data_IF_947466726528
#
_entry.id   IF_947466726528
#
_cell.length_a   1.000
_cell.length_b   1.000
_cell.length_c   1.000
_cell.angle_alpha   90.00
_cell.angle_beta   90.00
_cell.angle_gamma   90.00
#
_symmetry.space_group_name_H-M   'P 1'
#
loop_
_entity.id
_entity.type
_entity.pdbx_description
1 polymer ?
#
# COMPACT_ATOMS: atom_id res chain seq x y z
N UNK A 1 -53.18 21.62 -10.71
CA UNK A 1 -54.16 22.81 -11.09
C UNK A 1 -53.90 23.12 -12.35
N UNK A 2 -54.53 23.02 -13.56
CA UNK A 2 -54.31 23.40 -14.70
C UNK A 2 -54.81 24.56 -15.06
N UNK A 3 -54.60 25.34 -16.50
CA UNK A 3 -53.30 25.21 -17.58
C UNK A 3 -53.42 26.57 -18.24
N UNK A 4 -52.32 26.20 -19.16
CA UNK A 4 -52.94 27.47 -20.62
C UNK A 4 -52.17 26.88 -21.62
N UNK A 5 -52.74 26.63 -22.72
CA UNK A 5 -52.42 26.52 -23.92
C UNK A 5 -52.44 27.51 -24.58
N UNK A 6 -51.42 27.79 -25.73
CA UNK A 6 -51.64 28.38 -27.13
C UNK A 6 -50.62 28.68 -27.71
N UNK A 7 -50.23 27.51 -29.12
CA UNK A 7 -50.84 27.96 -29.97
C UNK A 7 -49.17 28.51 -30.98
N UNK A 8 -48.88 27.33 -31.72
CA UNK A 8 -47.69 27.43 -32.36
C UNK A 8 -48.51 27.91 -33.45
N UNK A 9 -47.64 29.25 -34.44
CA UNK A 9 -48.17 29.60 -35.62
C UNK A 9 -47.15 29.76 -36.73
N UNK A 10 -47.13 28.82 -37.68
CA UNK A 10 -46.13 28.38 -38.62
C UNK A 10 -45.97 29.33 -39.74
N UNK A 11 -46.39 30.87 -39.60
CA UNK A 11 -46.19 31.42 -41.25
C UNK A 11 -45.51 32.79 -41.01
N UNK A 12 -44.56 32.39 -40.06
CA UNK A 12 -43.44 33.92 -40.06
C UNK A 12 -42.03 33.36 -40.21
N UNK A 13 -41.95 32.04 -40.81
CA UNK A 13 -40.77 31.54 -41.27
C UNK A 13 -40.66 31.95 -42.85
N UNK A 14 -41.48 32.28 -43.51
CA UNK A 14 -41.64 32.27 -45.00
C UNK A 14 -41.41 33.63 -45.87
N UNK A 15 -41.22 34.61 -44.58
CA UNK A 15 -40.97 36.18 -44.83
C UNK A 15 -39.46 36.53 -44.83
N UNK A 16 -38.97 35.80 -44.25
CA UNK A 16 -37.42 36.03 -44.12
C UNK A 16 -36.77 35.41 -45.52
N UNK A 17 -37.06 34.37 -46.22
CA UNK A 17 -36.31 33.78 -47.29
C UNK A 17 -35.99 35.03 -48.49
N UNK A 18 -36.65 35.72 -48.67
CA UNK A 18 -36.85 36.06 -49.93
C UNK A 18 -36.49 37.74 -49.99
N UNK A 19 -35.66 38.56 -49.29
CA UNK A 19 -34.63 39.60 -48.88
C UNK A 19 -33.32 39.27 -49.00
N UNK A 20 -32.54 38.23 -49.05
CA UNK A 20 -31.46 37.86 -49.57
C UNK A 20 -30.20 37.66 -50.74
N UNK A 21 -30.84 38.48 -51.49
CA UNK A 21 -30.69 37.86 -52.77
C UNK A 21 -29.68 38.80 -53.55
N UNK A 22 -28.50 39.04 -53.25
CA UNK A 22 -27.82 40.67 -53.89
C UNK A 22 -26.67 40.73 -53.02
N UNK A 23 -25.83 41.18 -53.61
CA UNK A 23 -24.34 41.01 -52.83
C UNK A 23 -23.38 39.82 -52.86
N UNK A 24 -23.47 38.84 -53.51
CA UNK A 24 -22.37 38.10 -53.74
C UNK A 24 -20.83 38.58 -54.25
N UNK A 25 -20.43 39.42 -53.37
CA UNK A 25 -19.11 39.98 -53.45
C UNK A 25 -17.74 39.53 -52.24
N UNK A 26 -17.17 39.18 -53.15
CA UNK A 26 -16.10 38.60 -53.10
C UNK A 26 -14.95 38.74 -51.94
N UNK A 27 -15.36 38.26 -50.75
CA UNK A 27 -14.27 37.91 -49.66
C UNK A 27 -13.83 36.45 -49.29
N UNK A 28 -12.70 36.21 -49.61
CA UNK A 28 -12.40 34.97 -49.55
C UNK A 28 -12.60 34.19 -48.14
N UNK A 29 -13.17 33.35 -47.62
CA UNK A 29 -12.87 32.62 -46.19
C UNK A 29 -11.67 32.35 -45.99
N UNK A 30 -10.97 33.01 -44.77
CA UNK A 30 -10.09 32.82 -43.90
C UNK A 30 -9.79 31.79 -43.25
N UNK A 31 -10.08 30.27 -44.00
CA UNK A 31 -10.41 29.27 -42.75
C UNK A 31 -9.47 29.28 -42.04
N UNK A 32 -9.74 28.89 -40.43
CA UNK A 32 -8.58 29.06 -40.01
C UNK A 32 -7.12 27.96 -39.85
N UNK A 33 -6.38 27.73 -39.98
CA UNK A 33 -5.75 26.56 -40.75
C UNK A 33 -6.02 25.68 -39.17
N UNK A 34 -6.61 24.79 -39.02
CA UNK A 34 -6.65 23.58 -37.57
C UNK A 34 -5.33 22.91 -37.99
N UNK A 35 -4.89 23.67 -37.16
CA UNK A 35 -3.29 22.76 -36.68
C UNK A 35 -3.49 21.18 -36.81
N UNK A 36 -3.15 20.28 -37.52
CA UNK A 36 -2.95 19.22 -37.79
C UNK A 36 -2.34 18.47 -36.61
N UNK A 37 -2.91 18.03 -35.64
CA UNK A 37 -2.41 17.07 -34.77
C UNK A 37 -2.04 16.25 -35.14
N UNK A 38 -0.34 16.18 -35.23
CA UNK A 38 0.89 15.17 -35.50
C UNK A 38 0.24 13.62 -34.66
N UNK A 39 0.05 12.89 -35.55
CA UNK A 39 -0.43 11.54 -34.90
C UNK A 39 0.92 11.16 -33.98
N UNK A 40 0.30 11.22 -32.89
CA UNK A 40 1.62 10.64 -31.57
C UNK A 40 2.32 9.50 -32.14
N UNK A 41 3.14 9.60 -32.02
CA UNK A 41 3.82 7.93 -32.99
C UNK A 41 4.01 7.42 -31.84
N UNK A 42 3.44 6.09 -31.54
CA UNK A 42 3.19 5.01 -31.31
C UNK A 42 4.96 4.56 -30.51
N UNK A 43 4.95 4.64 -28.96
CA UNK A 43 6.69 4.40 -28.75
C UNK A 43 6.18 3.16 -29.03
N UNK A 44 7.16 2.38 -29.57
CA UNK A 44 7.39 0.94 -29.77
C UNK A 44 7.77 -0.23 -28.34
N UNK A 45 7.94 1.13 -27.65
CA UNK A 45 8.80 0.28 -26.24
C UNK A 45 7.21 -0.52 -25.35
N UNK A 46 8.05 -2.39 -24.76
CA UNK A 46 6.86 -2.55 -23.82
C UNK A 46 6.33 -1.18 -22.66
N UNK A 47 4.68 -1.04 -22.63
CA UNK A 47 4.37 -0.15 -21.77
C UNK A 47 4.40 -0.46 -20.39
N UNK A 48 4.94 0.66 -19.55
CA UNK A 48 5.33 0.64 -18.28
C UNK A 48 4.71 -0.30 -17.53
N UNK A 49 3.64 -0.38 -17.26
CA UNK A 49 2.58 -1.22 -16.90
C UNK A 49 2.79 -2.80 -17.08
N UNK A 50 3.45 -2.99 -18.30
CA UNK A 50 4.00 -4.76 -18.67
C UNK A 50 5.20 -4.74 -17.88
N UNK A 51 5.81 -3.78 -17.88
CA UNK A 51 7.63 -4.05 -17.63
C UNK A 51 7.45 -3.86 -15.69
N UNK A 52 6.44 -3.53 -15.42
CA UNK A 52 5.70 -3.58 -14.07
C UNK A 52 5.31 -5.20 -13.16
N UNK A 53 4.35 -5.39 -14.04
CA UNK A 53 4.02 -6.95 -14.20
C UNK A 53 4.56 -7.74 -14.08
N UNK A 54 5.55 -7.90 -15.21
CA UNK A 54 6.53 -8.97 -15.24
C UNK A 54 7.68 -8.60 -14.08
N UNK A 55 7.70 -7.81 -13.54
CA UNK A 55 8.87 -7.61 -12.62
C UNK A 55 8.09 -8.35 -11.21
N UNK A 56 6.59 -7.77 -10.86
CA UNK A 56 6.28 -8.05 -9.97
C UNK A 56 5.70 -9.91 -9.28
N UNK A 57 5.68 -10.55 -11.12
CA UNK A 57 6.08 -11.57 -11.26
C UNK A 57 6.97 -12.73 -10.35
N UNK A 58 8.64 -12.11 -11.31
CA UNK A 58 9.40 -11.98 -11.12
C UNK A 58 9.90 -12.15 -9.49
N UNK A 59 9.46 -11.34 -8.71
CA UNK A 59 9.38 -11.13 -7.40
C UNK A 59 9.06 -11.71 -6.27
N UNK A 60 7.47 -12.19 -7.31
CA UNK A 60 6.26 -13.28 -6.26
C UNK A 60 7.37 -14.75 -6.68
N UNK A 61 7.90 -15.50 -7.34
CA UNK A 61 8.49 -16.31 -8.09
C UNK A 61 10.02 -16.53 -6.76
N UNK A 62 10.39 -15.49 -7.19
CA UNK A 62 11.95 -15.54 -5.74
C UNK A 62 11.47 -15.56 -4.28
N UNK A 63 10.75 -14.67 -3.74
CA UNK A 63 10.03 -14.44 -2.46
C UNK A 63 9.66 -16.63 -2.30
N UNK A 64 8.83 -17.07 -3.12
CA UNK A 64 8.23 -18.18 -3.07
C UNK A 64 9.48 -19.52 -3.16
N UNK A 65 10.56 -19.01 -4.35
CA UNK A 65 12.01 -20.11 -4.14
C UNK A 65 12.48 -20.14 -2.28
N UNK A 66 12.80 -18.35 -1.82
CA UNK A 66 13.15 -18.26 -0.25
C UNK A 66 12.25 -18.76 0.34
N UNK A 67 10.78 -18.93 0.56
CA UNK A 67 9.73 -19.27 1.51
C UNK A 67 10.62 -20.99 1.23
N UNK A 68 10.87 -21.87 0.31
CA UNK A 68 11.01 -23.75 -0.25
C UNK A 68 12.11 -24.06 0.52
N UNK A 69 13.29 -22.53 0.45
CA UNK A 69 14.59 -23.40 0.63
C UNK A 69 15.15 -22.84 2.37
N UNK A 70 13.70 -21.80 2.89
CA UNK A 70 14.55 -21.86 4.22
C UNK A 70 13.77 -23.14 4.92
N UNK A 71 14.92 -23.72 5.59
CA UNK A 71 14.62 -24.78 7.00
C UNK A 71 14.14 -23.71 8.11
N UNK A 72 12.65 -23.94 8.24
CA UNK A 72 11.67 -23.61 9.08
C UNK A 72 12.43 -24.72 10.24
N UNK A 73 12.93 -23.91 11.17
CA UNK A 73 12.97 -24.51 12.57
C UNK A 73 11.94 -24.72 13.64
N UNK A 74 11.20 -26.16 12.99
CA UNK A 74 9.50 -26.61 13.85
C UNK A 74 9.92 -26.27 15.20
N UNK A 75 8.85 -25.58 15.90
CA UNK A 75 8.80 -25.55 17.24
C UNK A 75 8.11 -27.14 17.31
N UNK A 76 9.22 -28.17 17.61
CA UNK A 76 9.09 -29.31 17.97
C UNK A 76 8.18 -29.21 19.27
N UNK A 77 6.97 -29.50 19.37
CA UNK A 77 6.12 -29.65 20.56
C UNK A 77 7.10 -30.35 22.17
N UNK A 78 7.62 -29.18 22.92
CA UNK A 78 8.79 -29.53 24.02
C UNK A 78 8.26 -30.32 25.15
N UNK A 79 8.64 -31.61 24.96
CA UNK A 79 8.50 -32.66 25.83
C UNK A 79 9.86 -32.79 27.06
N UNK A 80 9.56 -32.81 28.57
CA UNK A 80 10.37 -32.50 29.35
C UNK A 80 10.79 -33.56 29.84
N UNK A 81 10.63 -35.23 28.79
CA UNK A 81 10.31 -36.31 29.11
C UNK A 81 11.34 -36.57 28.24
N UNK A 82 11.43 -36.42 26.70
CA UNK A 82 12.67 -36.62 26.12
C UNK A 82 14.04 -35.62 26.07
N UNK A 83 13.67 -34.09 26.86
CA UNK A 83 14.91 -33.62 27.40
C UNK A 83 15.55 -34.49 27.83
N UNK A 84 15.44 -35.28 29.28
CA UNK A 84 16.25 -35.79 30.43
C UNK A 84 15.81 -37.36 29.68
N UNK A 85 15.50 -37.83 28.29
CA UNK A 85 16.06 -39.18 27.70
C UNK A 85 15.40 -40.11 28.91
N UNK A 86 14.13 -40.01 29.69
CA UNK A 86 13.28 -41.00 30.03
C UNK A 86 11.68 -41.43 29.74
N UNK A 87 11.18 -42.26 30.16
CA UNK A 87 10.04 -42.40 29.80
C UNK A 87 9.07 -41.43 30.46
N UNK A 88 7.79 -41.90 29.88
CA UNK A 88 6.59 -41.00 30.28
C UNK A 88 6.32 -42.01 31.92
N UNK A 89 6.27 -40.63 32.84
CA UNK A 89 5.63 -41.62 34.12
C UNK A 89 6.72 -42.33 34.99
N UNK A 90 7.70 -41.86 34.74
CA UNK A 90 8.89 -42.25 36.01
C UNK A 90 8.95 -41.58 37.37
N UNK A 91 9.29 -42.30 38.35
CA UNK A 91 9.28 -42.08 39.58
C UNK A 91 10.67 -40.67 39.94
N UNK A 92 10.61 -39.57 40.84
CA UNK A 92 10.60 -38.44 41.18
C UNK A 92 12.20 -38.85 41.16
N UNK A 93 13.12 -40.41 41.87
CA UNK A 93 14.05 -40.47 42.24
C UNK A 93 14.91 -40.57 40.65
N UNK A 94 14.56 -41.51 39.50
CA UNK A 94 14.35 -41.55 38.42
C UNK A 94 15.06 -40.29 37.74
N UNK A 95 14.10 -39.20 37.87
CA UNK A 95 14.34 -37.74 37.22
C UNK A 95 15.55 -37.13 37.67
N UNK A 96 15.55 -37.39 39.47
CA UNK A 96 16.70 -36.71 40.24
C UNK A 96 18.49 -37.46 39.58
N UNK A 97 17.88 -39.00 38.88
CA UNK A 97 19.70 -39.31 38.77
C UNK A 97 19.66 -38.79 36.89
N UNK A 98 18.58 -38.51 36.04
CA UNK A 98 18.53 -38.26 34.93
C UNK A 98 19.09 -36.39 34.73
N UNK A 99 18.72 -36.08 35.84
CA UNK A 99 19.14 -34.42 35.87
C UNK A 99 20.65 -34.63 36.65
N UNK A 100 21.43 -34.84 37.42
CA UNK A 100 22.54 -35.70 38.14
C UNK A 100 23.42 -35.61 36.76
N UNK A 101 23.01 -36.96 35.71
CA UNK A 101 23.86 -37.02 34.83
C UNK A 101 24.10 -36.15 34.11
N UNK A 102 23.12 -35.55 33.51
CA UNK A 102 23.02 -35.26 31.87
C UNK A 102 23.73 -33.41 32.75
N UNK A 103 23.31 -33.16 33.64
CA UNK A 103 24.38 -31.34 34.76
C UNK A 103 25.65 -31.91 34.45
N UNK A 104 26.05 -32.70 34.90
CA UNK A 104 27.50 -33.18 34.54
C UNK A 104 27.94 -33.08 33.34
N UNK A 105 27.68 -33.92 32.47
CA UNK A 105 27.74 -33.59 30.75
C UNK A 105 27.62 -32.26 30.18
N UNK A 106 26.81 -31.55 31.00
CA UNK A 106 26.68 -29.95 30.11
C UNK A 106 27.40 -28.75 30.79
N UNK A 107 27.86 -29.45 31.92
CA UNK A 107 28.36 -28.41 33.09
C UNK A 107 29.90 -27.39 32.08
N UNK A 108 29.51 -26.24 32.52
CA UNK A 108 30.52 -24.98 31.69
C UNK A 108 31.51 -25.25 31.86
N UNK A 109 31.92 -25.92 33.31
CA UNK A 109 33.49 -25.69 33.31
C UNK A 109 34.34 -27.04 32.79
N UNK A 110 33.69 -28.20 32.41
CA UNK A 110 33.64 -29.51 31.98
C UNK A 110 33.45 -29.17 29.91
N UNK A 111 33.36 -28.51 29.61
CA UNK A 111 33.03 -28.24 28.01
C UNK A 111 33.78 -27.11 27.17
N UNK A 112 34.38 -27.56 26.34
CA UNK A 112 35.54 -26.17 25.40
C UNK A 112 34.65 -25.28 25.38
N UNK A 113 35.34 -24.18 24.68
CA UNK A 113 35.17 -22.84 25.00
C UNK A 113 33.98 -22.59 23.98
N UNK A 114 33.90 -23.71 22.51
CA UNK A 114 33.14 -23.38 21.53
C UNK A 114 32.05 -23.76 21.86
N UNK A 115 31.91 -24.94 22.65
CA UNK A 115 30.98 -25.65 22.97
C UNK A 115 29.75 -24.83 24.09
N UNK A 116 30.81 -23.94 24.97
CA UNK A 116 29.85 -23.27 25.85
C UNK A 116 28.27 -22.57 25.56
N UNK A 117 28.55 -22.00 24.60
CA UNK A 117 27.29 -21.20 24.29
C UNK A 117 25.89 -22.71 24.50
N UNK A 118 26.36 -23.80 23.26
CA UNK A 118 25.33 -24.86 23.64
C UNK A 118 24.94 -25.58 24.55
N UNK A 119 26.24 -25.70 25.63
CA UNK A 119 26.05 -26.12 26.97
C UNK A 119 25.10 -25.03 27.30
N UNK A 120 25.19 -24.02 27.71
CA UNK A 120 24.33 -23.38 28.54
C UNK A 120 22.80 -23.32 28.42
N UNK A 121 22.79 -23.10 26.73
CA UNK A 121 21.25 -23.72 26.12
C UNK A 121 20.52 -25.04 26.50
N UNK A 122 21.58 -26.17 26.55
CA UNK A 122 21.18 -27.19 26.74
C UNK A 122 20.94 -27.36 28.09
N UNK A 123 22.12 -27.01 29.09
CA UNK A 123 21.77 -26.67 30.65
C UNK A 123 20.53 -25.92 30.91
N UNK A 124 20.14 -24.69 30.33
CA UNK A 124 19.18 -24.24 30.79
C UNK A 124 17.76 -25.10 30.37
N UNK A 125 17.72 -26.03 29.34
CA UNK A 125 16.54 -26.77 28.83
C UNK A 125 16.32 -28.01 30.10
N UNK A 126 17.67 -28.30 30.49
CA UNK A 126 17.52 -29.47 31.46
C UNK A 126 16.92 -29.17 32.56
N UNK A 127 17.58 -27.80 33.17
CA UNK A 127 16.94 -27.30 34.50
C UNK A 127 15.45 -26.97 34.01
N UNK A 128 14.90 -26.80 32.74
CA UNK A 128 13.41 -26.63 32.81
C UNK A 128 12.72 -27.72 33.07
N UNK A 129 13.05 -28.87 32.14
CA UNK A 129 12.35 -30.07 32.26
C UNK A 129 12.58 -30.60 33.51
N UNK A 130 13.58 -30.62 34.15
CA UNK A 130 13.91 -30.86 35.96
C UNK A 130 12.51 -30.06 36.64
N UNK A 131 12.31 -28.86 36.04
CA UNK A 131 11.34 -27.96 37.34
C UNK A 131 10.09 -28.21 37.43
N UNK A 132 9.78 -29.09 35.52
CA UNK A 132 8.45 -29.31 35.10
C UNK A 132 8.10 -30.39 35.84
N UNK A 133 8.78 -31.47 35.73
CA UNK A 133 8.16 -32.77 36.11
C UNK A 133 8.60 -32.74 37.99
N UNK A 134 9.13 -31.78 38.80
CA UNK A 134 9.28 -31.85 40.20
C UNK A 134 8.00 -30.85 41.40
N UNK A 135 7.97 -29.95 40.20
CA UNK A 135 6.52 -29.06 40.99
C UNK A 135 5.35 -30.01 40.50
N UNK A 136 4.48 -30.33 41.04
CA UNK A 136 2.95 -30.93 40.82
C UNK A 136 2.43 -30.08 40.29
N UNK A 137 2.21 -28.32 40.60
CA UNK A 137 1.51 -27.63 39.77
C UNK A 137 2.17 -27.33 37.74
N UNK A 138 3.14 -27.23 38.02
CA UNK A 138 4.26 -27.27 36.67
C UNK A 138 3.43 -28.39 35.35
N UNK A 139 3.62 -29.94 36.50
CA UNK A 139 3.20 -30.94 35.57
C UNK A 139 2.15 -31.68 35.08
N UNK A 140 1.14 -30.35 36.27
CA UNK A 140 -0.32 -30.86 35.76
C UNK A 140 -0.51 -29.69 34.55
N UNK A 141 -0.09 -28.75 34.48
CA UNK A 141 0.20 -27.42 33.83
C UNK A 141 0.70 -28.33 32.44
N UNK A 142 1.64 -28.63 32.71
CA UNK A 142 2.35 -29.81 31.11
C UNK A 142 1.29 -30.80 30.85
N UNK A 143 0.58 -31.08 31.26
CA UNK A 143 -0.56 -32.18 30.73
C UNK A 143 -1.51 -32.11 30.44
N UNK A 144 -2.15 -30.43 31.01
CA UNK A 144 -3.47 -29.74 30.07
C UNK A 144 -3.21 -29.03 29.25
N UNK A 145 -1.97 -28.22 28.85
CA UNK A 145 -1.66 -27.34 27.77
C UNK A 145 -0.48 -27.61 27.20
N UNK A 146 0.57 -28.90 27.68
CA UNK A 146 1.38 -29.16 26.77
C UNK A 146 2.61 -28.20 26.78
N UNK A 147 2.29 -27.44 28.16
CA UNK A 147 3.37 -26.43 28.39
C UNK A 147 3.56 -26.20 29.70
N UNK A 148 5.14 -26.16 30.49
CA UNK A 148 4.95 -26.03 32.14
C UNK A 148 4.16 -24.56 32.74
N UNK A 149 4.82 -23.67 32.21
CA UNK A 149 4.01 -22.20 32.24
C UNK A 149 2.37 -21.87 32.23
N UNK A 150 1.47 -23.21 31.86
CA UNK A 150 0.37 -23.18 32.12
C UNK A 150 0.00 -22.71 30.66
N UNK A 151 -1.54 -21.78 30.22
CA UNK A 151 -2.17 -21.71 29.28
C UNK A 151 -1.53 -20.28 29.16
N UNK A 152 -0.45 -20.69 27.16
CA UNK A 152 0.10 -19.33 26.34
C UNK A 152 -0.95 -18.59 26.29
N UNK A 153 -1.32 -17.17 26.42
CA UNK A 153 -1.62 -16.33 25.47
C UNK A 153 -1.09 -16.49 23.98
N UNK A 154 -1.91 -17.04 23.09
CA UNK A 154 -1.38 -16.54 22.28
C UNK A 154 -0.72 -15.22 21.34
N UNK A 155 0.24 -15.44 21.62
CA UNK A 155 1.29 -14.38 21.22
C UNK A 155 0.96 -14.33 19.47
N UNK A 156 0.28 -13.21 18.89
CA UNK A 156 -0.39 -13.04 17.50
C UNK A 156 1.01 -11.89 17.42
N UNK A 157 2.10 -12.83 16.70
CA UNK A 157 3.13 -11.71 15.80
C UNK A 157 3.06 -11.23 14.74
N UNK A 158 3.47 -9.95 14.20
CA UNK A 158 3.55 -9.60 13.10
C UNK A 158 4.37 -10.02 12.23
N UNK A 159 4.18 -10.66 11.23
CA UNK A 159 4.63 -11.10 10.08
C UNK A 159 5.74 -10.04 9.65
N UNK A 160 6.18 -9.38 9.82
CA UNK A 160 6.85 -8.24 9.22
C UNK A 160 8.72 -8.25 9.90
N UNK A 161 9.44 -8.01 8.75
CA UNK A 161 10.73 -8.84 9.04
C UNK A 161 11.48 -7.43 10.10
N UNK A 162 12.22 -8.23 10.97
CA UNK A 162 12.77 -7.42 12.04
C UNK A 162 13.73 -6.17 11.51
N UNK A 163 13.98 -5.87 10.18
CA UNK A 163 14.39 -4.71 9.73
C UNK A 163 13.75 -3.66 10.03
N UNK A 164 12.48 -3.70 10.06
CA UNK A 164 11.38 -2.26 9.99
C UNK A 164 11.04 -1.79 11.77
N UNK A 165 11.09 -2.77 12.28
CA UNK A 165 11.08 -2.64 14.40
C UNK A 165 12.17 -2.80 14.60
N UNK A 166 13.48 -3.30 14.45
CA UNK A 166 14.63 -2.93 15.26
C UNK A 166 14.95 -1.57 15.50
N UNK A 167 14.96 -1.73 16.84
CA UNK A 167 14.98 -0.09 17.38
C UNK A 167 16.28 1.36 16.64
N UNK A 168 17.16 0.53 16.39
CA UNK A 168 18.43 0.99 15.99
C UNK A 168 18.31 1.33 14.25
N UNK A 169 17.61 0.64 13.78
CA UNK A 169 16.74 1.25 11.98
C UNK A 169 15.77 2.41 12.31
N UNK A 170 14.87 1.98 13.24
CA UNK A 170 13.53 2.88 13.57
C UNK A 170 14.06 4.29 13.69
N UNK A 171 14.50 4.83 13.82
CA UNK A 171 14.67 6.54 13.91
C UNK A 171 14.57 6.99 12.32
N UNK A 172 15.14 6.23 11.18
CA UNK A 172 15.60 6.84 9.87
C UNK A 172 14.07 6.30 9.34
N UNK A 173 13.52 4.97 9.47
CA UNK A 173 12.30 4.76 9.42
C UNK A 173 11.24 5.95 9.22
N UNK A 174 11.02 5.82 10.75
CA UNK A 174 10.24 7.12 10.99
C UNK A 174 10.37 8.33 10.29
N UNK A 175 11.38 9.08 10.63
CA UNK A 175 11.93 10.14 9.76
C UNK A 175 11.36 10.15 8.46
N UNK A 176 12.12 9.00 7.40
CA UNK A 176 11.66 8.94 6.07
C UNK A 176 10.21 9.02 5.91
N UNK A 177 9.40 8.13 6.80
CA UNK A 177 7.91 8.63 6.94
C UNK A 177 7.75 9.50 7.29
N UNK A 178 7.80 10.29 8.23
CA UNK A 178 8.07 11.73 8.30
C UNK A 178 8.12 13.27 7.06
N UNK A 179 9.02 12.86 7.01
CA UNK A 179 9.33 13.15 5.15
C UNK A 179 8.12 13.56 4.18
N UNK A 180 8.04 11.94 3.89
CA UNK A 180 7.12 11.18 3.06
C UNK A 180 5.51 12.05 2.98
N UNK A 181 5.21 11.84 4.31
CA UNK A 181 3.99 12.27 4.84
C UNK A 181 4.08 13.88 4.65
N UNK A 182 4.80 14.86 5.54
CA UNK A 182 4.99 15.79 5.84
C UNK A 182 5.23 16.84 4.41
N UNK A 183 6.54 15.92 3.48
CA UNK A 183 6.76 17.01 2.32
C UNK A 183 6.06 16.56 1.35
N UNK A 184 6.12 15.25 0.61
CA UNK A 184 6.19 14.57 -0.25
C UNK A 184 4.47 14.50 -1.25
N UNK A 185 3.51 14.59 0.44
CA UNK A 185 2.39 14.35 0.07
C UNK A 185 1.50 15.63 -0.08
N UNK A 186 1.93 17.27 1.11
CA UNK A 186 1.61 17.98 0.02
C UNK A 186 1.93 18.74 -1.05
N UNK A 187 2.88 18.26 -1.31
CA UNK A 187 3.52 18.89 -2.58
C UNK A 187 2.87 18.36 -3.59
N UNK A 188 2.29 17.01 -4.02
CA UNK A 188 2.25 16.41 -5.20
C UNK A 188 0.55 16.89 -4.61
N UNK A 189 -0.25 16.73 -4.04
CA UNK A 189 -1.49 17.83 -3.20
C UNK A 189 -1.65 18.78 -3.76
N UNK A 190 -0.75 19.40 -3.57
CA UNK A 190 -0.83 21.24 -3.52
C UNK A 190 -0.75 20.85 -5.34
N UNK A 191 0.73 20.46 -6.23
CA UNK A 191 0.49 20.79 -7.23
C UNK A 191 -0.83 19.81 -8.11
N UNK A 192 -1.17 18.86 -7.88
CA UNK A 192 -2.31 18.35 -8.46
C UNK A 192 -3.78 19.47 -8.07
N UNK A 193 -3.79 20.04 -6.89
CA UNK A 193 -5.41 21.09 -6.92
C UNK A 193 -4.93 22.15 -7.71
N UNK A 194 -3.62 22.34 -7.24
CA UNK A 194 -3.31 24.02 -8.34
C UNK A 194 -3.37 23.77 -10.02
N UNK A 195 -3.53 22.64 -10.27
CA UNK A 195 -3.40 22.05 -11.96
C UNK A 195 -5.25 21.67 -12.08
N UNK A 196 -5.77 21.00 -11.49
CA UNK A 196 -7.08 20.92 -11.27
C UNK A 196 -8.02 22.17 -10.63
N UNK A 197 -7.62 22.94 -10.22
CA UNK A 197 -8.75 24.25 -10.07
C UNK A 197 -8.56 24.68 -10.87
N UNK A 198 -7.90 24.96 -12.05
CA UNK A 198 -7.79 25.92 -13.36
C UNK A 198 -8.63 25.98 -14.38
N UNK A 199 -9.40 24.71 -14.40
CA UNK A 199 -10.83 24.56 -15.28
C UNK A 199 -11.96 24.51 -14.33
N UNK A 200 -13.00 25.30 -14.64
CA UNK A 200 -13.99 25.15 -14.50
C UNK A 200 -15.31 23.78 -15.13
N UNK A 201 -16.43 23.64 -14.68
CA UNK A 201 -17.02 22.53 -14.95
C UNK A 201 -17.16 22.65 -16.83
N UNK A 202 -17.25 23.67 -17.31
CA UNK A 202 -17.31 23.55 -18.85
C UNK A 202 -15.54 23.40 -19.79
N UNK A 203 -14.60 23.16 -18.84
CA UNK A 203 -13.11 23.35 -19.24
C UNK A 203 -12.68 24.50 -20.11
N UNK A 204 -13.17 25.53 -19.53
CA UNK A 204 -12.48 27.22 -19.87
C UNK A 204 -11.71 27.28 -18.29
N UNK A 205 -10.56 27.84 -19.11
CA UNK A 205 -9.49 28.13 -17.82
C UNK A 205 -10.39 29.46 -17.25
N UNK A 206 -10.16 29.45 -16.02
CA UNK A 206 -10.75 30.47 -14.80
C UNK A 206 -10.47 32.04 -15.28
N UNK A 207 -8.94 32.42 -15.71
CA UNK A 207 -8.58 33.74 -16.11
C UNK A 207 -9.82 34.07 -17.33
N UNK A 208 -10.01 33.35 -18.19
CA UNK A 208 -10.23 33.61 -19.60
C UNK A 208 -12.11 33.73 -19.39
N UNK A 209 -12.66 33.09 -18.14
CA UNK A 209 -14.38 33.43 -17.65
C UNK A 209 -14.22 34.63 -16.99
N UNK A 210 -13.30 35.28 -16.08
CA UNK A 210 -12.83 36.35 -15.49
C UNK A 210 -13.15 37.66 -16.88
N UNK A 211 -11.91 37.67 -17.58
CA UNK A 211 -12.25 38.33 -18.42
C UNK A 211 -13.18 38.65 -19.78
N UNK A 212 -14.20 37.42 -19.40
CA UNK A 212 -15.37 37.12 -20.37
C UNK A 212 -16.61 37.67 -19.45
N UNK A 213 -16.86 37.58 -18.44
CA UNK A 213 -18.14 38.32 -17.33
C UNK A 213 -18.02 39.28 -16.97
N UNK A 214 -16.55 40.14 -16.52
CA UNK A 214 -16.24 41.76 -16.78
C UNK A 214 -16.71 42.53 -17.90
N UNK A 215 -16.59 41.71 -19.20
CA UNK A 215 -16.64 42.52 -20.13
C UNK A 215 -18.00 42.09 -20.94
N UNK A 216 -19.32 41.45 -20.49
CA UNK A 216 -20.43 41.56 -20.82
C UNK A 216 -21.14 42.60 -20.28
N UNK A 217 -21.71 43.05 -21.30
CA UNK A 217 -23.16 44.31 -21.51
C UNK A 217 -24.63 43.88 -21.48
N UNK A 218 -25.13 44.24 -20.99
CA UNK A 218 -26.55 43.94 -21.41
C UNK A 218 -27.12 44.00 -22.93
N UNK A 219 -26.40 44.80 -23.73
CA UNK A 219 -26.89 44.97 -25.09
C UNK A 219 -25.42 45.08 -25.71
N UNK A 220 -24.71 43.72 -25.87
CA UNK A 220 -23.52 43.65 -26.93
C UNK A 220 -23.99 43.36 -28.51
N UNK A 221 -23.56 44.16 -29.19
CA UNK A 221 -23.63 43.78 -30.71
C UNK A 221 -22.99 42.58 -31.33
N UNK A 222 -22.89 41.70 -32.03
CA UNK A 222 -22.94 40.59 -33.05
C UNK A 222 -21.50 41.03 -33.18
N UNK A 223 -20.86 41.96 -33.57
CA UNK A 223 -19.27 41.97 -33.85
C UNK A 223 -18.55 42.26 -32.84
N UNK A 224 -19.32 42.65 -31.33
CA UNK A 224 -18.36 43.16 -30.34
C UNK A 224 -18.03 41.60 -29.42
N UNK A 225 -19.24 40.64 -29.93
CA UNK A 225 -19.13 39.65 -28.97
C UNK A 225 -17.88 38.31 -29.71
N UNK A 226 -17.60 38.73 -31.28
CA UNK A 226 -16.86 37.89 -31.81
C UNK A 226 -15.53 38.30 -31.33
N UNK A 227 -15.57 39.33 -31.34
CA UNK A 227 -13.78 40.23 -30.90
C UNK A 227 -13.78 39.53 -29.02
N UNK A 228 -14.33 39.56 -28.18
CA UNK A 228 -14.60 39.05 -26.56
C UNK A 228 -14.43 37.36 -27.08
N UNK A 229 -15.07 36.65 -28.10
CA UNK A 229 -14.58 35.35 -27.68
C UNK A 229 -13.02 35.25 -28.39
N UNK A 230 -12.46 35.57 -29.47
CA UNK A 230 -10.95 35.92 -29.87
C UNK A 230 -10.34 36.58 -28.77
N UNK A 231 -10.53 37.60 -27.78
CA UNK A 231 -9.43 37.99 -26.75
C UNK A 231 -10.05 36.87 -25.56
N UNK A 232 -10.88 36.01 -25.23
CA UNK A 232 -10.69 35.11 -24.37
C UNK A 232 -10.04 33.95 -24.54
N UNK A 233 -10.06 33.33 -25.85
CA UNK A 233 -9.22 32.02 -26.66
C UNK A 233 -7.50 31.98 -26.26
#
# INVERSE_FOLDING_TARGET
>A
MFPFFCTYSPLRILKYALLVEGDAAASKPQTPKLRSRKPRAKSSGPSIKVVLILVGWALIFILSYKVKTTEVKEAKMWDPYEVLGIDNGETEEVIRRAYRKLSLKWHPDKVDKEMKEKAGEMMAEINRAHKTLTNAEARENYEKYGNPDGMQTQSMGIALPKLLVEAHTSPFVLALYGLLFGFIMPFYVGRWWYNSTRFQKDHILNPTMSTFFKNIREHISQRNLIELLTAAG
#
